data_IF_670611922955
#
_entry.id   IF_670611922955
#
_cell.length_a   1.000
_cell.length_b   1.000
_cell.length_c   1.000
_cell.angle_alpha   90.00
_cell.angle_beta   90.00
_cell.angle_gamma   90.00
#
_symmetry.space_group_name_H-M   'P 1'
#
loop_
_entity.id
_entity.type
_entity.pdbx_description
1 polymer ?
#
# COMPACT_ATOMS: atom_id res chain seq x y z
N UNK A 1 -6.51 -9.39 1.87
CA UNK A 1 -8.31 -9.18 2.10
C UNK A 1 -7.59 -7.19 1.43
N UNK A 2 -8.74 -7.08 0.99
CA UNK A 2 -9.20 -5.97 -0.37
C UNK A 2 -8.63 -4.84 0.29
N UNK A 3 -8.45 -3.62 -0.13
CA UNK A 3 -8.06 -2.53 -0.89
C UNK A 3 -8.70 -1.77 0.47
N UNK A 4 -9.05 -0.73 1.31
CA UNK A 4 -9.65 -0.05 2.15
C UNK A 4 -9.84 1.13 1.45
N UNK A 5 -11.71 1.31 1.12
CA UNK A 5 -12.23 2.20 0.48
C UNK A 5 -11.43 3.82 0.84
N UNK A 6 -11.40 3.63 1.94
CA UNK A 6 -11.01 5.68 2.69
C UNK A 6 -9.58 5.68 2.47
N UNK A 7 -8.83 4.76 1.58
CA UNK A 7 -7.41 5.70 1.00
C UNK A 7 -7.80 5.87 -0.52
N UNK A 8 -9.11 5.70 -1.21
CA UNK A 8 -9.37 6.05 -2.23
C UNK A 8 -9.62 7.17 -3.10
N UNK A 9 -9.03 8.09 -3.66
CA UNK A 9 -9.31 9.61 -4.01
C UNK A 9 -9.96 9.48 -5.25
N UNK A 10 -11.13 10.29 -4.59
CA UNK A 10 -12.54 9.86 -5.66
C UNK A 10 -13.92 9.32 -5.68
N UNK A 11 -14.33 9.11 -6.32
CA UNK A 11 -15.25 8.03 -6.82
C UNK A 11 -14.89 6.86 -6.67
N UNK A 12 -15.31 5.51 -6.10
CA UNK A 12 -15.23 4.14 -6.50
C UNK A 12 -16.57 3.61 -7.10
N UNK A 13 -16.45 2.64 -7.89
CA UNK A 13 -17.63 2.03 -8.69
C UNK A 13 -18.26 1.05 -7.70
N UNK A 14 -19.01 1.23 -7.00
CA UNK A 14 -19.62 -0.21 -6.27
C UNK A 14 -19.89 -1.57 -6.62
N UNK A 15 -19.83 -1.69 -7.83
CA UNK A 15 -19.48 -2.74 -8.51
C UNK A 15 -18.03 -3.39 -8.61
N UNK A 16 -16.57 -2.01 -7.82
CA UNK A 16 -15.69 -2.59 -8.02
C UNK A 16 -15.01 -3.42 -6.14
N UNK A 17 -16.32 -3.39 -5.84
CA UNK A 17 -16.31 -3.71 -4.26
C UNK A 17 -16.47 -5.20 -4.09
N UNK A 18 -16.01 -5.78 -3.16
CA UNK A 18 -15.95 -7.22 -2.67
C UNK A 18 -17.23 -7.09 -2.00
N UNK A 19 -18.33 -8.11 -2.28
CA UNK A 19 -19.44 -8.17 -1.92
C UNK A 19 -18.80 -9.03 -0.19
N UNK A 20 -18.26 -10.04 0.14
CA UNK A 20 -17.55 -10.22 1.87
C UNK A 20 -17.00 -9.04 2.17
N UNK A 21 -15.82 -8.54 1.91
CA UNK A 21 -15.05 -7.87 2.69
C UNK A 21 -15.83 -6.00 2.69
N UNK A 22 -16.63 -5.94 1.98
CA UNK A 22 -17.11 -4.38 1.35
C UNK A 22 -16.07 -3.31 1.21
N UNK A 23 -14.82 -3.99 1.01
CA UNK A 23 -13.46 -3.08 0.36
C UNK A 23 -13.27 -3.31 -1.04
N UNK A 24 -12.44 -2.76 -1.80
CA UNK A 24 -12.27 -2.53 -3.10
C UNK A 24 -11.51 -4.03 -3.41
N UNK A 25 -12.02 -4.26 -4.50
CA UNK A 25 -11.43 -5.50 -4.85
C UNK A 25 -9.96 -5.80 -4.98
N UNK A 26 -9.30 -6.65 -4.50
CA UNK A 26 -7.98 -7.28 -4.67
C UNK A 26 -7.91 -8.26 -5.18
N UNK A 27 -6.88 -8.90 -6.16
CA UNK A 27 -6.57 -9.76 -6.92
C UNK A 27 -8.23 -10.59 -7.38
N UNK A 28 -9.28 -9.80 -8.37
CA UNK A 28 -10.76 -9.55 -8.31
C UNK A 28 -11.05 -10.84 -8.87
N UNK A 29 -12.00 -12.12 -8.52
CA UNK A 29 -12.92 -13.00 -8.75
C UNK A 29 -14.24 -12.66 -9.09
N UNK A 30 -14.85 -13.02 -10.28
CA UNK A 30 -16.35 -13.11 -10.32
C UNK A 30 -16.95 -14.24 -10.72
N UNK A 31 -18.03 -15.01 -9.53
CA UNK A 31 -19.13 -15.68 -9.74
C UNK A 31 -19.69 -15.82 -11.49
N UNK A 32 -20.30 -17.25 -11.62
CA UNK A 32 -21.23 -16.93 -12.90
C UNK A 32 -22.66 -16.53 -12.25
N UNK A 33 -22.63 -15.97 -11.15
CA UNK A 33 -23.81 -15.36 -10.76
C UNK A 33 -23.38 -13.75 -10.76
N UNK A 34 -22.42 -13.11 -11.53
CA UNK A 34 -22.08 -12.12 -11.64
C UNK A 34 -21.56 -11.54 -10.38
N UNK A 35 -21.57 -11.43 -9.34
CA UNK A 35 -20.86 -10.98 -7.92
C UNK A 35 -19.50 -11.10 -7.71
N UNK A 36 -19.22 -10.21 -7.45
CA UNK A 36 -17.10 -10.31 -7.56
C UNK A 36 -16.85 -10.17 -5.79
N UNK A 37 -15.51 -11.11 -5.82
CA UNK A 37 -14.92 -11.03 -4.54
C UNK A 37 -13.66 -10.72 -4.85
N UNK A 38 -12.62 -10.91 -3.61
CA UNK A 38 -11.28 -10.39 -3.36
C UNK A 38 -11.24 -12.05 -3.08
N UNK A 39 -9.94 -12.49 -4.29
CA UNK A 39 -9.57 -14.01 -4.41
C UNK A 39 -9.36 -14.84 -3.15
N UNK A 40 -8.85 -13.97 -1.98
CA UNK A 40 -8.46 -14.54 -0.48
C UNK A 40 -10.34 -14.68 -0.05
N UNK A 41 -10.87 -13.49 -0.18
CA UNK A 41 -12.32 -13.87 0.74
C UNK A 41 -13.03 -14.86 0.27
N UNK A 42 -13.21 -15.09 -1.11
CA UNK A 42 -14.39 -16.05 -1.93
C UNK A 42 -13.59 -17.79 -1.16
N UNK A 43 -12.02 -17.67 -1.62
CA UNK A 43 -11.18 -18.88 -0.76
C UNK A 43 -11.47 -19.29 -0.11
N UNK A 44 -11.40 -18.05 1.08
CA UNK A 44 -11.73 -18.90 2.39
C UNK A 44 -12.97 -19.24 2.77
N UNK A 45 -14.18 -18.24 1.77
CA UNK A 45 -15.57 -18.96 2.16
C UNK A 45 -16.01 -20.30 1.17
N UNK A 46 -15.17 -20.59 0.36
CA UNK A 46 -15.70 -21.97 -0.16
C UNK A 46 -14.91 -23.22 -0.17
N UNK A 47 -14.43 -23.02 1.30
CA UNK A 47 -13.81 -24.22 1.81
C UNK A 47 -15.33 -24.79 3.00
N UNK A 48 -15.94 -23.42 3.33
CA UNK A 48 -17.28 -24.52 4.53
C UNK A 48 -18.26 -24.68 3.51
N UNK A 49 -18.23 -23.64 2.16
CA UNK A 49 -19.61 -23.81 1.66
C UNK A 49 -19.15 -24.09 0.29
N UNK A 50 -20.40 -24.84 0.06
CA UNK A 50 -20.36 -24.47 -1.99
C UNK A 50 -21.06 -23.56 -2.63
N UNK A 51 -21.78 -22.34 -1.85
CA UNK A 51 -22.72 -21.72 -2.63
C UNK A 51 -22.28 -19.94 -2.67
N UNK A 52 -22.69 -19.14 -3.30
CA UNK A 52 -22.49 -17.60 -3.64
C UNK A 52 -22.68 -16.97 -1.96
N UNK A 53 -21.97 -16.02 -1.44
CA UNK A 53 -22.22 -15.42 0.30
C UNK A 53 -23.83 -14.62 -0.19
N UNK A 54 -23.63 -14.10 -1.27
CA UNK A 54 -24.94 -13.11 -1.42
C UNK A 54 -26.30 -13.56 -1.48
N UNK A 55 -26.40 -14.68 -2.69
CA UNK A 55 -27.62 -15.08 -3.54
C UNK A 55 -27.64 -16.66 -2.88
N UNK A 56 -26.57 -17.20 -1.89
CA UNK A 56 -26.90 -18.65 -2.04
C UNK A 56 -26.65 -19.88 -3.06
N UNK A 57 -26.70 -19.28 -4.62
CA UNK A 57 -26.69 -20.48 -5.67
C UNK A 57 -25.62 -21.09 -5.59
N UNK A 58 -25.20 -22.16 -6.03
CA UNK A 58 -24.26 -23.29 -5.82
C UNK A 58 -23.00 -22.77 -6.53
N UNK A 59 -22.16 -23.11 -5.57
CA UNK A 59 -20.42 -22.09 -6.50
C UNK A 59 -19.34 -23.08 -5.81
N UNK A 60 -18.68 -22.95 -6.93
CA UNK A 60 -17.33 -23.19 -6.59
C UNK A 60 -16.27 -23.01 -7.39
N UNK A 61 -14.80 -23.18 -6.46
CA UNK A 61 -13.87 -22.44 -6.99
C UNK A 61 -13.26 -22.53 -8.48
N UNK A 62 -13.60 -23.89 -9.06
CA UNK A 62 -13.04 -23.96 -10.45
C UNK A 62 -14.55 -23.55 -11.27
N UNK A 63 -15.04 -22.32 -10.98
CA UNK A 63 -16.24 -21.78 -11.90
C UNK A 63 -16.00 -20.33 -11.46
N UNK A 64 -15.25 -19.88 -10.80
CA UNK A 64 -14.81 -18.67 -10.71
C UNK A 64 -14.16 -18.00 -11.62
N UNK A 65 -14.18 -16.85 -12.40
CA UNK A 65 -13.77 -16.44 -13.51
C UNK A 65 -12.63 -14.99 -13.02
N UNK A 66 -11.48 -14.99 -14.06
CA UNK A 66 -11.00 -13.26 -13.41
C UNK A 66 -12.22 -12.24 -13.83
N UNK A 67 -12.23 -10.90 -12.75
CA UNK A 67 -13.33 -9.93 -13.56
C UNK A 67 -13.32 -9.71 -14.88
N UNK A 68 -14.58 -9.08 -15.26
CA UNK A 68 -15.08 -8.67 -16.61
C UNK A 68 -13.75 -7.54 -17.31
N UNK A 69 -13.20 -7.34 -18.60
CA UNK A 69 -11.63 -6.82 -18.88
C UNK A 69 -11.96 -5.15 -18.67
N UNK A 70 -13.20 -4.95 -18.80
CA UNK A 70 -13.33 -3.36 -18.36
C UNK A 70 -13.66 -2.81 -17.25
N UNK A 71 -13.98 -3.54 -16.23
CA UNK A 71 -13.80 -3.14 -14.58
C UNK A 71 -12.62 -3.54 -14.12
N UNK A 72 -11.89 -4.81 -14.81
CA UNK A 72 -10.55 -4.72 -14.25
C UNK A 72 -9.60 -2.97 -14.41
N UNK A 73 -10.14 -2.52 -15.89
CA UNK A 73 -8.87 -1.65 -16.04
C UNK A 73 -9.57 -0.35 -15.58
N UNK A 74 -10.72 -0.12 -15.47
CA UNK A 74 -11.58 0.98 -14.28
C UNK A 74 -10.69 0.22 -12.92
N UNK A 75 -10.96 -0.53 -12.60
CA UNK A 75 -9.76 -0.90 -11.42
C UNK A 75 -8.11 -0.70 -11.37
N UNK A 76 -7.89 -1.07 -12.22
CA UNK A 76 -6.40 -0.37 -12.25
C UNK A 76 -6.11 0.95 -12.27
N UNK A 77 -7.18 1.98 -12.62
CA UNK A 77 -7.09 3.07 -12.98
C UNK A 77 -7.48 3.56 -11.39
N UNK A 78 -7.97 3.19 -10.61
CA UNK A 78 -8.12 3.97 -9.46
C UNK A 78 -7.03 4.90 -9.10
N UNK A 79 -7.31 5.86 -8.12
CA UNK A 79 -6.17 6.39 -7.93
C UNK A 79 -6.18 6.35 -5.92
N UNK A 80 -5.35 5.94 -5.45
CA UNK A 80 -5.15 5.45 -4.02
C UNK A 80 -4.10 6.27 -3.55
N UNK A 81 -4.19 6.34 -1.83
CA UNK A 81 -2.90 6.98 -1.32
C UNK A 81 -2.07 5.75 -0.80
N UNK A 82 -1.06 5.94 -0.84
CA UNK A 82 0.07 5.21 0.01
C UNK A 82 -0.39 4.57 1.51
N UNK A 83 -0.27 3.49 1.73
CA UNK A 83 -0.52 2.73 3.42
C UNK A 83 0.51 3.59 4.30
N UNK A 84 1.56 4.20 3.89
CA UNK A 84 3.01 4.92 4.58
C UNK A 84 1.98 6.60 4.72
N UNK A 85 0.84 6.58 4.30
CA UNK A 85 0.35 8.36 4.17
C UNK A 85 0.20 8.91 5.90
N UNK A 86 -0.12 7.75 6.69
CA UNK A 86 0.07 8.19 8.11
C UNK A 86 1.91 8.67 8.84
N UNK A 87 2.41 8.05 7.91
CA UNK A 87 3.93 8.54 8.22
C UNK A 87 4.61 9.95 6.88
N UNK A 88 3.97 10.49 6.57
CA UNK A 88 4.27 11.88 5.59
C UNK A 88 4.16 10.60 4.14
N UNK A 89 3.96 9.85 3.83
CA UNK A 89 3.96 9.74 2.06
C UNK A 89 2.55 10.47 1.55
N UNK A 90 2.84 11.50 0.93
CA UNK A 90 1.63 12.26 0.62
C UNK A 90 1.93 11.16 -1.32
N UNK A 91 2.23 10.31 -1.57
CA UNK A 91 1.76 9.47 -2.79
C UNK A 91 0.83 8.85 -3.08
N UNK A 92 -0.14 9.73 -4.16
CA UNK A 92 -1.33 9.23 -4.91
C UNK A 92 -0.56 8.62 -6.46
N UNK A 93 -1.09 7.54 -6.46
CA UNK A 93 -0.82 6.69 -7.39
C UNK A 93 -2.02 5.74 -8.00
N UNK A 94 -2.09 5.41 -9.22
CA UNK A 94 -3.05 4.50 -10.13
C UNK A 94 -2.63 3.07 -9.31
N UNK A 95 -3.77 2.04 -8.75
CA UNK A 95 -3.61 1.07 -8.21
C UNK A 95 -2.87 -0.04 -8.95
N UNK A 96 -2.40 0.23 -10.61
CA UNK A 96 -1.91 -0.82 -11.22
C UNK A 96 -0.32 -0.47 -10.79
N UNK A 97 -0.10 0.67 -10.51
CA UNK A 97 0.93 0.89 -9.87
C UNK A 97 1.43 0.65 -8.41
N UNK A 98 0.49 0.52 -7.65
CA UNK A 98 0.21 1.01 -6.00
C UNK A 98 1.69 0.19 -5.30
N UNK A 99 1.87 -1.10 -5.86
CA UNK A 99 2.70 -2.64 -5.30
C UNK A 99 4.62 -1.90 -5.48
N UNK A 100 4.35 -1.10 -6.72
CA UNK A 100 5.45 -1.24 -6.97
C UNK A 100 6.44 0.22 -6.17
N UNK A 101 5.28 1.20 -6.18
CA UNK A 101 5.41 2.15 -5.02
C UNK A 101 5.79 2.01 -3.64
N UNK A 102 4.40 1.12 -2.92
CA UNK A 102 4.93 0.43 -1.65
C UNK A 102 6.11 0.15 -1.63
N UNK A 103 7.31 -0.81 -2.44
CA UNK A 103 8.32 -1.43 -2.47
C UNK A 103 9.52 -0.46 -2.15
N UNK A 104 9.22 0.72 -3.20
CA UNK A 104 10.36 1.62 -2.99
C UNK A 104 9.92 2.90 -2.47
N UNK A 105 8.55 2.43 -2.12
CA UNK A 105 8.59 4.04 -0.35
C UNK A 105 9.39 4.51 0.58
N UNK A 106 9.42 5.93 0.00
CA UNK A 106 10.84 5.80 1.77
C UNK A 106 10.31 6.23 2.83
N UNK A 107 9.30 6.45 2.87
CA UNK A 107 8.19 6.14 4.32
C UNK A 107 8.30 4.51 4.77
N UNK A 108 7.85 4.27 4.15
CA UNK A 108 7.86 2.29 4.80
C UNK A 108 9.05 2.24 5.92
N UNK A 109 8.59 1.59 6.87
CA UNK A 109 9.33 1.32 8.30
C UNK A 109 10.21 0.07 7.81
N UNK A 110 11.11 -0.51 8.11
CA UNK A 110 12.07 -0.94 7.97
C UNK A 110 12.84 -1.66 9.68
N UNK A 111 12.24 -2.52 9.96
CA UNK A 111 12.10 -3.10 11.30
C UNK A 111 14.68 -2.91 11.35
N UNK A 112 14.53 -1.74 12.19
CA UNK A 112 16.64 -2.50 12.04
C UNK A 112 16.65 -3.21 13.10
N UNK A 113 17.78 -4.43 12.25
CA UNK A 113 17.64 -5.58 13.33
C UNK A 113 18.83 -5.14 13.81
N UNK A 114 19.85 -4.29 14.10
CA UNK A 114 21.05 -4.02 14.36
C UNK A 114 20.86 -3.36 16.27
N UNK A 115 20.20 -2.72 16.96
CA UNK A 115 20.20 -2.06 18.40
C UNK A 115 18.68 -2.53 19.01
N UNK A 116 19.28 -3.70 19.72
CA UNK A 116 18.53 -4.09 21.27
C UNK A 116 17.16 -2.95 21.39
N UNK A 117 16.96 -1.92 20.82
CA UNK A 117 16.18 -1.39 21.29
C UNK A 117 15.15 -0.75 19.76
N UNK A 118 13.90 -1.27 19.84
CA UNK A 118 12.84 -0.80 19.27
C UNK A 118 12.45 0.60 18.51
N UNK A 119 13.46 0.85 17.47
CA UNK A 119 13.52 2.34 16.76
C UNK A 119 12.96 2.20 15.01
N UNK A 120 11.95 2.59 14.98
CA UNK A 120 11.08 2.16 13.80
C UNK A 120 12.19 3.09 13.09
N UNK A 121 13.00 3.13 12.16
CA UNK A 121 13.65 3.63 11.05
C UNK A 121 12.80 3.28 9.63
N UNK A 122 12.91 5.45 9.72
CA UNK A 122 12.36 5.79 8.43
C UNK A 122 13.28 5.20 7.24
N UNK A 123 12.75 5.11 5.68
CA UNK A 123 14.24 4.52 4.71
C UNK A 123 14.74 6.33 4.55
N UNK A 124 14.00 7.79 4.78
CA UNK A 124 14.57 8.68 4.77
C UNK A 124 15.69 8.96 6.22
N UNK A 125 15.99 7.97 7.33
CA UNK A 125 16.95 7.87 7.97
C UNK A 125 18.06 7.62 7.83
N UNK A 126 18.36 6.55 6.84
CA UNK A 126 19.05 5.61 6.24
C UNK A 126 20.33 6.73 5.64
N UNK A 127 19.93 7.52 5.06
CA UNK A 127 20.74 8.43 4.50
C UNK A 127 21.05 9.44 5.39
N UNK A 128 20.37 9.87 6.30
CA UNK A 128 21.37 10.45 7.41
C UNK A 128 22.13 10.32 8.42
N UNK A 129 22.29 8.50 8.54
CA UNK A 129 22.73 7.94 9.70
C UNK A 129 24.55 7.55 8.79
N UNK A 130 24.73 7.65 7.57
CA UNK A 130 25.78 7.38 7.08
C UNK A 130 26.66 8.52 6.80
N UNK A 131 26.24 9.73 7.41
CA UNK A 131 26.77 11.23 7.42
C UNK A 131 27.36 12.27 8.31
N UNK A 132 27.79 11.34 9.39
CA UNK A 132 28.45 12.17 10.42
C UNK A 132 29.14 11.42 11.14
N UNK A 133 30.29 11.06 10.71
CA UNK A 133 31.74 10.71 11.43
C UNK A 133 32.89 11.80 10.82
N UNK A 134 31.72 13.21 11.08
CA UNK A 134 33.03 14.64 10.99
C UNK A 134 33.24 15.12 12.46
N UNK A 135 34.41 14.06 12.72
CA UNK A 135 34.84 14.27 14.29
C UNK A 135 36.33 15.25 13.54
N UNK A 136 35.81 16.34 13.24
CA UNK A 136 37.30 17.78 13.08
C UNK A 136 36.80 18.94 14.38
N UNK A 137 37.26 18.88 15.39
CA UNK A 137 37.63 19.60 16.32
C UNK A 137 38.19 21.33 15.68
N UNK A 138 37.74 22.32 15.71
CA UNK A 138 38.41 23.34 15.28
C UNK A 138 37.36 24.86 15.36
N UNK A 139 36.54 24.81 16.71
CA UNK A 139 36.41 26.07 17.69
C UNK A 139 37.40 27.14 18.24
N UNK A 140 38.63 27.38 17.59
CA UNK A 140 39.16 28.52 17.84
C UNK A 140 38.15 29.88 17.44
N UNK A 141 37.42 30.84 17.79
CA UNK A 141 37.16 31.59 17.00
C UNK A 141 37.99 33.13 16.90
N UNK A 142 38.24 33.64 16.02
CA UNK A 142 38.14 35.38 15.74
C UNK A 142 39.20 35.69 17.02
N UNK A 143 40.64 35.95 15.72
CA UNK A 143 40.69 37.58 15.62
C UNK A 143 41.71 37.74 14.33
N UNK A 144 41.14 38.46 13.70
CA UNK A 144 41.90 39.00 12.06
C UNK A 144 41.02 40.35 12.11
N UNK A 145 41.59 41.19 12.50
CA UNK A 145 42.35 42.73 11.77
C UNK A 145 43.24 42.84 11.35
N UNK A 146 43.77 42.99 10.26
CA UNK A 146 45.08 43.88 9.70
C UNK A 146 44.58 44.46 8.79
N UNK A 147 45.78 45.78 8.87
CA UNK A 147 46.02 47.00 8.44
C UNK A 147 45.73 47.96 9.27
N UNK A 148 46.46 48.59 9.19
CA UNK A 148 47.60 49.57 8.20
C UNK A 148 48.50 50.33 8.96
N UNK A 149 49.54 50.75 8.06
CA UNK A 149 51.17 51.77 8.57
C UNK A 149 51.88 51.21 8.77
#
# INVERSE_FOLDING_TARGET
>A
MGYDLERFVGYVNEGLLCCVCRDVLERPLQAPCEHAYCDACISSWLIHHHSCPEDRLPLDISTLRPLHRYMRNDLSRLQIRCVNSGQGCDAVCCLETLHTHEDECPFAFISCSYTGTTALCVLQSVEAAEGRTAHNNAWNGFNGMVTNM
#
